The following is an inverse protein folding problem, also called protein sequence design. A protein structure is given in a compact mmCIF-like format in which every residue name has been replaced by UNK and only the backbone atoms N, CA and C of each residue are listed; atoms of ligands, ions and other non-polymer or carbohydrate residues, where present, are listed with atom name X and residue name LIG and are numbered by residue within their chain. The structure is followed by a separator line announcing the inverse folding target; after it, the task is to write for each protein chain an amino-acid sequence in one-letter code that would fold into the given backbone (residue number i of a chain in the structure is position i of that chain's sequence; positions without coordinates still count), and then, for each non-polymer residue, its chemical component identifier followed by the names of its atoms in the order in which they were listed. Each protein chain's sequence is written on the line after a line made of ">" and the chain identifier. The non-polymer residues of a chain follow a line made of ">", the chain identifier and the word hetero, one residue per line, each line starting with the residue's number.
data_IF_098647296772
#
_entry.id   IF_098647296772
#
_cell.length_a   1.000
_cell.length_b   1.000
_cell.length_c   1.000
_cell.angle_alpha   90.00
_cell.angle_beta   90.00
_cell.angle_gamma   90.00
#
_symmetry.space_group_name_H-M   'P 1'
#
loop_
_entity.id
_entity.type
_entity.pdbx_description
1 polymer ?
#
# COMPACT_ATOMS: atom_id res chain seq x y z
N UNK A 1 -14.22 30.64 -7.97
CA UNK A 1 -14.42 29.25 -7.66
C UNK A 1 -13.00 28.46 -8.38
N UNK A 2 -12.44 27.68 -7.45
CA UNK A 2 -11.24 27.01 -8.22
C UNK A 2 -11.73 25.64 -8.16
N UNK A 3 -12.23 24.64 -9.26
CA UNK A 3 -13.17 23.68 -9.83
C UNK A 3 -11.93 23.05 -9.36
N UNK A 4 -11.82 22.05 -8.72
CA UNK A 4 -10.46 21.15 -7.99
C UNK A 4 -10.57 20.01 -8.98
N UNK A 5 -10.04 20.16 -9.31
CA UNK A 5 -9.32 18.55 -10.33
C UNK A 5 -9.05 17.82 -9.43
N UNK A 6 -10.01 16.82 -8.50
CA UNK A 6 -9.92 15.61 -8.22
C UNK A 6 -10.11 14.94 -8.91
N UNK A 7 -9.56 14.95 -9.92
CA UNK A 7 -10.09 13.98 -11.43
C UNK A 7 -9.98 12.86 -11.03
N UNK A 8 -10.88 11.67 -11.59
CA UNK A 8 -9.95 10.97 -12.39
C UNK A 8 -8.43 10.17 -12.59
N UNK A 9 -8.04 10.46 -11.14
CA UNK A 9 -7.07 9.39 -11.11
C UNK A 9 -7.16 7.97 -11.25
N UNK A 10 -7.30 7.45 -12.41
CA UNK A 10 -7.01 5.60 -12.56
C UNK A 10 -6.30 5.34 -12.00
N UNK A 11 -6.52 6.19 -10.63
CA UNK A 11 -4.90 5.31 -9.67
C UNK A 11 -5.37 3.69 -9.27
N UNK A 12 -4.74 3.00 -9.63
CA UNK A 12 -4.49 1.67 -9.31
C UNK A 12 -3.59 1.81 -7.54
N UNK A 13 -4.69 1.27 -6.92
CA UNK A 13 -4.71 1.71 -5.73
C UNK A 13 -4.57 -0.25 -4.91
N UNK A 14 -3.07 0.13 -3.81
CA UNK A 14 -3.56 -1.50 -2.85
C UNK A 14 -4.93 -1.24 -2.40
N UNK A 15 -5.48 -2.79 -2.18
CA UNK A 15 -6.85 -2.43 -1.59
C UNK A 15 -7.00 -3.74 -0.80
N UNK A 16 -5.99 -4.47 -0.61
CA UNK A 16 -5.65 -5.82 0.04
C UNK A 16 -4.46 -6.30 0.76
N UNK A 17 -4.45 -6.12 2.11
CA UNK A 17 -3.07 -7.03 2.43
C UNK A 17 -3.26 -8.00 3.45
N UNK A 18 -2.78 -9.26 2.90
CA UNK A 18 -2.20 -10.39 3.56
C UNK A 18 -1.68 -10.41 4.62
N UNK A 19 -1.82 -10.52 5.46
CA UNK A 19 -1.09 -10.76 6.66
C UNK A 19 -1.15 -12.01 7.36
N UNK A 20 -0.17 -12.85 7.54
CA UNK A 20 0.32 -13.72 7.94
C UNK A 20 0.23 -14.13 9.50
N UNK A 21 0.41 -13.23 10.03
CA UNK A 21 0.51 -13.22 11.78
C UNK A 21 0.08 -12.28 12.50
N UNK A 22 -1.09 -11.43 11.73
CA UNK A 22 -1.80 -10.75 12.63
C UNK A 22 -3.16 -11.32 12.83
N UNK A 23 -3.45 -11.01 14.30
CA UNK A 23 -4.79 -11.73 14.65
C UNK A 23 -6.15 -10.77 13.35
N UNK A 24 -5.61 -9.25 14.15
CA UNK A 24 -6.89 -8.33 13.83
C UNK A 24 -5.98 -6.83 13.16
N UNK A 25 -6.93 -6.14 12.08
CA UNK A 25 -6.48 -5.15 11.67
C UNK A 25 -6.19 -3.64 12.50
N UNK A 26 -6.08 -4.33 14.14
CA UNK A 26 -6.50 -2.82 15.08
C UNK A 26 -5.08 -3.29 16.06
N UNK A 27 -4.46 -4.34 15.58
CA UNK A 27 -3.28 -4.89 16.42
C UNK A 27 -2.15 -4.04 16.06
N UNK A 28 -1.61 -3.44 17.07
CA UNK A 28 0.22 -2.59 16.69
C UNK A 28 0.71 -3.83 16.69
N UNK A 29 1.47 -4.08 15.64
CA UNK A 29 2.85 -5.37 15.26
C UNK A 29 4.04 -4.79 16.39
N UNK A 30 4.54 -5.68 17.76
CA UNK A 30 5.67 -5.41 18.08
C UNK A 30 6.63 -4.92 16.97
N UNK A 31 7.41 -3.80 17.34
CA UNK A 31 8.38 -3.31 16.35
C UNK A 31 8.25 -2.56 15.20
N UNK A 32 6.59 -2.15 14.80
CA UNK A 32 6.47 -1.25 14.23
C UNK A 32 5.68 0.26 14.69
N UNK A 33 6.06 1.08 14.42
CA UNK A 33 5.36 2.46 14.96
C UNK A 33 4.01 2.53 15.33
N UNK A 34 3.66 2.64 13.56
CA UNK A 34 2.33 2.67 13.37
C UNK A 34 1.10 1.27 13.35
N UNK A 35 -0.32 1.61 13.67
CA UNK A 35 -0.81 0.50 13.30
C UNK A 35 -0.94 -0.26 12.55
N UNK A 36 -1.57 -1.58 12.26
CA UNK A 36 -2.24 -2.02 10.87
C UNK A 36 -3.17 -1.26 9.59
N UNK A 37 -4.13 -0.64 10.44
CA UNK A 37 -4.85 -0.09 10.20
C UNK A 37 -4.26 1.71 9.29
N UNK A 38 -3.08 2.19 9.83
CA UNK A 38 -2.46 3.12 9.25
C UNK A 38 -1.77 3.04 7.77
N UNK A 39 -0.71 1.62 8.26
CA UNK A 39 -0.06 0.93 7.32
C UNK A 39 -1.01 0.93 5.88
N UNK A 40 -2.88 -0.25 6.28
CA UNK A 40 -3.50 0.01 5.38
C UNK A 40 -3.82 1.65 4.90
N UNK A 41 -3.70 2.34 5.08
CA UNK A 41 -4.02 3.77 4.99
C UNK A 41 -3.29 4.14 3.98
N UNK A 42 -2.06 4.10 3.98
CA UNK A 42 -0.66 4.88 3.93
C UNK A 42 -0.47 4.13 2.68
N UNK A 43 -0.67 2.60 2.58
CA UNK A 43 -0.68 1.88 1.11
C UNK A 43 -1.54 2.21 0.27
N UNK A 44 -3.24 2.80 0.68
CA UNK A 44 -4.12 3.26 -0.45
C UNK A 44 -4.31 4.64 -0.48
N UNK A 45 -2.90 5.24 0.00
CA UNK A 45 -2.73 6.53 -0.31
C UNK A 45 -1.27 6.59 -1.54
N UNK A 46 -1.15 5.26 -1.64
CA UNK A 46 -0.29 5.01 -2.67
C UNK A 46 -0.35 5.61 -4.06
N UNK A 47 0.32 6.29 -5.05
CA UNK A 47 -0.50 6.52 -6.49
C UNK A 47 0.13 5.54 -7.59
N UNK A 48 -0.05 4.31 -8.04
CA UNK A 48 0.05 3.72 -8.53
C UNK A 48 -0.34 3.62 -9.71
N UNK A 49 0.92 3.51 -10.96
CA UNK A 49 0.27 3.92 -12.71
C UNK A 49 0.54 2.04 -13.35
N UNK A 50 -0.30 1.39 -13.98
CA UNK A 50 -0.54 0.71 -14.37
C UNK A 50 -0.84 0.80 -15.96
N UNK A 51 -0.93 -0.20 -16.73
CA UNK A 51 -1.42 0.08 -18.26
C UNK A 51 -2.10 -1.43 -17.94
N UNK A 52 -1.96 -2.64 -17.13
CA UNK A 52 -2.70 -3.51 -16.86
C UNK A 52 -4.04 -3.72 -16.92
N UNK A 53 -4.80 -4.73 -17.56
CA UNK A 53 -5.93 -4.64 -17.63
C UNK A 53 -6.66 -5.72 -16.20
N UNK A 54 -5.68 -6.19 -15.78
CA UNK A 54 -5.41 -7.69 -14.54
C UNK A 54 -5.41 -7.04 -13.57
N UNK A 55 -6.17 -7.83 -12.18
CA UNK A 55 -5.45 -7.45 -11.33
C UNK A 55 -4.45 -8.72 -11.15
N UNK A 56 -3.19 -7.90 -10.24
CA UNK A 56 -2.12 -8.29 -10.51
C UNK A 56 -1.84 -8.64 -8.47
N UNK A 57 -1.16 -9.68 -7.98
CA UNK A 57 -0.71 -9.43 -6.82
C UNK A 57 0.54 -9.21 -6.63
N UNK A 58 0.98 -8.34 -5.80
CA UNK A 58 2.51 -7.87 -5.43
C UNK A 58 2.69 -8.04 -3.94
N UNK A 59 3.71 -8.54 -3.41
CA UNK A 59 4.15 -8.43 -1.67
C UNK A 59 5.02 -7.17 -1.60
N UNK A 60 4.52 -6.95 -0.54
CA UNK A 60 5.91 -5.76 0.22
C UNK A 60 6.57 -6.69 1.03
N UNK A 61 8.17 -6.70 1.19
CA UNK A 61 8.82 -7.37 2.26
C UNK A 61 9.81 -6.27 3.01
N UNK A 62 9.66 -6.27 4.36
CA UNK A 62 10.55 -5.40 4.93
C UNK A 62 11.51 -6.48 5.83
N UNK A 63 12.61 -6.27 6.06
CA UNK A 63 13.03 -6.40 7.06
C UNK A 63 14.17 -5.40 7.90
N UNK A 64 14.19 -5.60 9.18
CA UNK A 64 15.21 -4.87 10.07
C UNK A 64 14.39 -3.11 10.80
N UNK A 65 15.35 -2.55 11.36
CA UNK A 65 15.04 -1.10 11.86
C UNK A 65 15.11 -0.32 10.64
N UNK A 66 14.23 0.27 10.59
CA UNK A 66 14.12 1.63 9.30
C UNK A 66 12.89 1.89 9.00
N UNK A 67 12.98 3.20 7.95
CA UNK A 67 11.52 3.50 7.26
C UNK A 67 11.46 2.53 6.00
N UNK A 68 10.23 2.63 5.85
CA UNK A 68 9.67 2.03 4.94
C UNK A 68 9.19 3.09 4.03
N UNK A 69 9.39 3.30 3.04
CA UNK A 69 8.80 3.82 1.78
C UNK A 69 8.01 3.16 0.90
N UNK A 70 7.26 3.70 -0.37
CA UNK A 70 6.67 2.95 -1.92
C UNK A 70 8.01 2.06 -2.10
N UNK A 71 8.68 2.83 -2.22
CA UNK A 71 9.81 1.87 -3.23
C UNK A 71 10.04 0.55 -2.89
N UNK A 72 10.33 0.26 -0.72
CA UNK A 72 10.33 -1.23 -0.56
C UNK A 72 9.22 -1.92 -1.48
N UNK A 73 7.97 -1.72 -1.53
CA UNK A 73 7.47 -2.94 -2.64
C UNK A 73 7.78 -3.41 -3.82
N UNK A 74 7.27 -5.08 -3.64
CA UNK A 74 8.12 -5.58 -4.57
C UNK A 74 6.70 -5.58 -6.19
N UNK A 75 6.82 -4.61 -7.06
CA UNK A 75 5.98 -4.23 -8.04
C UNK A 75 6.34 -5.41 -9.33
N UNK A 76 5.12 -5.57 -10.09
CA UNK A 76 5.15 -6.21 -11.13
C UNK A 76 5.23 -5.13 -12.08
N UNK A 77 6.52 -6.28 -13.13
CA UNK A 77 6.03 -5.92 -14.46
C UNK A 77 5.26 -4.58 -14.81
N UNK A 78 5.21 -3.55 -15.55
CA UNK A 78 4.56 -2.89 -15.94
C UNK A 78 3.44 -2.04 -14.65
N UNK A 79 4.04 -2.29 -13.99
CA UNK A 79 3.67 -0.91 -12.61
C UNK A 79 4.60 -0.27 -12.00
N UNK A 80 4.26 1.28 -11.69
CA UNK A 80 5.26 1.83 -11.36
C UNK A 80 4.56 2.75 -10.23
N UNK A 81 5.13 3.10 -9.50
CA UNK A 81 4.95 4.16 -8.31
C UNK A 81 5.59 5.17 -8.57
N UNK A 82 4.01 6.25 -8.71
CA UNK A 82 4.34 7.40 -9.09
C UNK A 82 4.81 8.41 -7.94
N UNK A 83 4.72 8.23 -6.90
CA UNK A 83 5.55 8.69 -5.53
C UNK A 83 6.46 7.65 -4.62
N UNK A 84 7.52 7.45 -5.28
CA UNK A 84 8.06 6.61 -4.27
C UNK A 84 8.35 6.88 -2.90
N UNK A 85 8.67 7.97 -1.97
CA UNK A 85 8.79 8.84 -1.09
C UNK A 85 7.46 8.76 -0.15
N UNK A 86 6.37 8.18 -0.79
CA UNK A 86 4.95 8.05 0.11
C UNK A 86 5.62 6.98 1.32
N UNK A 87 5.77 7.86 2.71
CA UNK A 87 5.79 6.53 4.01
C UNK A 87 4.97 5.70 3.95
N UNK A 88 5.14 4.42 4.45
CA UNK A 88 4.98 3.49 4.73
C UNK A 88 4.04 3.33 6.01
N UNK A 89 5.77 2.54 6.61
CA UNK A 89 5.71 2.60 8.16
C UNK A 89 6.79 2.57 8.60
N UNK A 90 7.45 2.65 9.69
CA UNK A 90 8.40 2.61 10.79
C UNK A 90 8.73 1.91 11.55
N UNK A 91 9.91 1.09 11.04
CA UNK A 91 10.20 -0.48 12.27
C UNK A 91 11.45 0.42 13.25
N UNK A 92 10.34 0.17 14.18
CA UNK A 92 11.85 0.34 15.70
C UNK A 92 12.52 -1.03 15.88
N UNK A 93 12.23 -1.80 15.78
CA UNK A 93 12.73 -3.48 15.71
C UNK A 93 13.20 -4.15 14.67
N UNK A 94 14.03 -4.94 15.20
CA UNK A 94 14.19 -5.56 13.84
C UNK A 94 13.56 -6.90 13.52
N UNK A 95 12.13 -6.25 12.54
CA UNK A 95 10.82 -7.55 12.79
C UNK A 95 11.29 -7.76 10.90
N UNK A 96 10.24 -9.22 10.79
CA UNK A 96 10.26 -9.01 9.32
C UNK A 96 9.01 -9.00 9.17
N UNK A 97 8.02 -8.00 8.33
CA UNK A 97 7.03 -7.56 7.70
C UNK A 97 6.68 -8.42 6.34
N UNK A 98 6.43 -9.79 5.88
CA UNK A 98 5.86 -10.23 4.86
C UNK A 98 4.49 -9.43 4.67
N UNK A 99 3.77 -9.14 3.41
CA UNK A 99 2.62 -8.69 3.40
C UNK A 99 1.70 -9.09 1.75
N UNK A 100 1.39 -9.69 1.29
CA UNK A 100 0.77 -10.02 -0.13
C UNK A 100 0.12 -8.82 0.17
N UNK A 101 0.04 -8.59 -1.28
CA UNK A 101 -1.05 -6.74 -1.67
C UNK A 101 -1.58 -7.40 -3.08
N UNK A 102 -2.84 -7.24 -3.20
CA UNK A 102 -3.38 -7.23 -4.55
C UNK A 102 -3.97 -5.76 -4.92
N UNK A 103 -3.40 -5.44 -6.29
CA UNK A 103 -3.69 -4.56 -7.01
C UNK A 103 -5.00 -4.55 -8.22
N UNK A 104 -5.84 -4.04 -7.76
CA UNK A 104 -6.95 -4.24 -8.76
C UNK A 104 -7.38 -3.30 -9.61
N UNK A 105 -7.54 -2.97 -10.81
CA UNK A 105 -7.79 -2.00 -11.59
C UNK A 105 -9.14 -1.46 -11.23
N UNK A 106 -9.23 -0.89 -10.82
CA UNK A 106 -10.13 0.54 -10.23
C UNK A 106 -9.94 1.75 -11.09
N UNK A 107 -11.06 2.33 -12.18
CA UNK A 107 -11.64 2.78 -12.08
C UNK A 107 -12.77 3.74 -11.23
N UNK A 108 -12.06 4.78 -10.69
CA UNK A 108 -12.54 5.44 -10.32
C UNK A 108 -13.25 5.22 -8.68
N UNK A 109 -13.00 6.09 -7.69
CA UNK A 109 -13.98 5.68 -6.36
C UNK A 109 -14.75 4.90 -6.71
N UNK A 110 -15.27 3.94 -6.05
CA UNK A 110 -16.26 3.44 -5.95
C UNK A 110 -16.72 3.31 -4.08
N UNK A 111 -18.01 4.54 -4.55
CA UNK A 111 -18.63 4.62 -3.10
C UNK A 111 -19.85 3.27 -3.10
N UNK A 112 -19.23 2.23 -2.25
CA UNK A 112 -20.69 1.13 -1.96
C UNK A 112 -21.26 2.17 -1.35
N UNK A 113 -22.39 1.58 -1.54
CA UNK A 113 -24.40 2.47 -0.89
C UNK A 113 -24.28 1.40 -0.14
#
# INVERSE_FOLDING_TARGET
>A
MRRVLFGEIEGTCITRAKYEKIPHEYSTLVGIQESVHEILKNLKEIILRSNLYETRETSIFIKGPGYVTAQDILLPPFVEIVVNTKHIANLTESINLCTGLEIPRNRGYRIKH
#
